data_IF_641861838111
#
_entry.id   IF_641861838111
#
_cell.length_a   1.000
_cell.length_b   1.000
_cell.length_c   1.000
_cell.angle_alpha   90.00
_cell.angle_beta   90.00
_cell.angle_gamma   90.00
#
_symmetry.space_group_name_H-M   'P 1'
#
loop_
_entity.id
_entity.type
_entity.pdbx_description
1 polymer ?
#
# COMPACT_ATOMS: atom_id res chain seq x y z
N UNK A 1 -30.82 -5.03 -1.42
CA UNK A 1 -29.76 -3.97 -2.14
C UNK A 1 -29.01 -4.88 -2.76
N UNK A 2 -28.53 -4.53 -4.26
CA UNK A 2 -27.26 -5.39 -4.95
C UNK A 2 -25.93 -5.13 -4.34
N UNK A 3 -24.76 -5.83 -3.99
CA UNK A 3 -23.69 -5.48 -3.80
C UNK A 3 -22.76 -6.19 -5.07
N UNK A 4 -22.15 -5.78 -5.47
CA UNK A 4 -21.17 -6.08 -6.76
C UNK A 4 -19.51 -5.81 -6.65
N UNK A 5 -19.27 -7.12 -6.86
CA UNK A 5 -17.87 -7.49 -7.09
C UNK A 5 -17.40 -7.83 -8.29
N UNK A 6 -17.38 -6.35 -9.17
CA UNK A 6 -16.25 -6.68 -10.55
C UNK A 6 -14.74 -7.23 -10.33
N UNK A 7 -14.02 -8.17 -11.57
CA UNK A 7 -13.20 -8.29 -11.59
C UNK A 7 -12.09 -7.28 -12.14
N UNK A 8 -10.88 -6.90 -11.01
CA UNK A 8 -10.14 -5.78 -11.38
C UNK A 8 -9.67 -6.38 -12.87
N UNK A 9 -9.21 -4.74 -13.34
CA UNK A 9 -8.81 -4.68 -15.30
C UNK A 9 -7.85 -3.98 -15.37
N UNK A 10 -7.03 -3.26 -14.33
CA UNK A 10 -5.96 -2.62 -14.62
C UNK A 10 -4.56 -3.78 -14.82
N UNK A 11 -3.87 -3.28 -15.16
CA UNK A 11 -2.40 -4.08 -15.84
C UNK A 11 -1.85 -4.81 -14.10
N UNK A 12 -1.54 -5.76 -14.02
CA UNK A 12 -1.30 -5.88 -12.90
C UNK A 12 -1.42 -6.22 -11.54
N UNK A 13 -2.68 -5.82 -11.61
CA UNK A 13 -3.84 -6.08 -10.57
C UNK A 13 -4.74 -6.92 -10.16
N UNK A 14 -4.41 -7.79 -9.15
CA UNK A 14 -4.45 -9.22 -8.96
C UNK A 14 -5.23 -10.03 -8.05
N UNK A 15 -5.75 -8.71 -6.81
CA UNK A 15 -6.33 -8.56 -5.91
C UNK A 15 -8.06 -8.36 -6.08
N UNK A 16 -8.65 -9.17 -5.49
CA UNK A 16 -10.15 -8.83 -5.22
C UNK A 16 -10.88 -7.58 -4.35
N UNK A 17 -11.75 -7.35 -4.30
CA UNK A 17 -12.21 -6.43 -3.02
C UNK A 17 -13.12 -7.28 -2.07
N UNK A 18 -13.86 -8.47 -2.58
CA UNK A 18 -14.30 -9.40 -1.34
C UNK A 18 -13.94 -11.00 -1.73
N UNK A 19 -13.78 -11.05 -0.26
CA UNK A 19 -13.44 -12.65 -0.36
C UNK A 19 -14.82 -13.50 0.15
N UNK A 20 -14.59 -15.21 -0.08
CA UNK A 20 -15.89 -15.80 0.45
C UNK A 20 -16.16 -15.35 2.20
N UNK A 21 -15.30 -15.39 2.64
CA UNK A 21 -15.38 -14.89 4.44
C UNK A 21 -16.28 -13.66 4.17
N UNK A 22 -15.90 -12.81 3.39
CA UNK A 22 -16.61 -11.21 3.70
C UNK A 22 -17.67 -11.26 2.93
N UNK A 23 -18.34 -11.88 1.95
CA UNK A 23 -18.97 -12.24 0.98
C UNK A 23 -20.19 -13.04 1.93
N UNK A 24 -19.93 -14.12 2.77
CA UNK A 24 -20.83 -14.57 3.83
C UNK A 24 -21.54 -13.66 4.82
N UNK A 25 -20.61 -13.08 5.28
CA UNK A 25 -20.93 -11.51 6.23
C UNK A 25 -21.89 -10.92 5.38
N UNK A 26 -21.69 -10.62 4.62
CA UNK A 26 -22.01 -9.55 3.43
C UNK A 26 -24.10 -10.07 3.13
N UNK A 27 -23.57 -11.36 2.75
CA UNK A 27 -25.16 -12.21 2.70
C UNK A 27 -26.12 -12.18 3.92
N UNK A 28 -25.31 -12.82 4.97
CA UNK A 28 -26.26 -13.49 6.42
C UNK A 28 -27.46 -12.59 6.41
N UNK A 29 -27.58 -11.54 6.49
CA UNK A 29 -28.83 -10.69 6.43
C UNK A 29 -29.98 -11.49 5.67
N UNK A 30 -29.86 -12.06 4.56
CA UNK A 30 -30.46 -12.41 3.45
C UNK A 30 -31.29 -11.42 2.90
N UNK A 31 -31.22 -9.69 3.38
CA UNK A 31 -31.74 -8.62 2.38
C UNK A 31 -31.07 -8.37 1.22
N UNK A 32 -29.23 -8.51 1.37
CA UNK A 32 -28.92 -8.20 0.08
C UNK A 32 -28.07 -9.11 -0.96
N UNK A 33 -28.22 -8.92 -2.45
CA UNK A 33 -28.23 -10.06 -2.98
C UNK A 33 -26.37 -9.37 -3.34
N UNK A 34 -25.18 -10.66 -3.41
CA UNK A 34 -24.23 -10.62 -3.52
C UNK A 34 -23.62 -10.39 -4.66
N UNK A 35 -23.45 -9.78 -5.69
CA UNK A 35 -23.40 -10.54 -6.85
C UNK A 35 -21.53 -9.88 -7.41
N UNK A 36 -21.22 -11.66 -7.86
CA UNK A 36 -19.69 -11.31 -8.19
C UNK A 36 -19.12 -12.10 -9.41
N UNK A 37 -18.40 -11.06 -9.94
CA UNK A 37 -17.90 -11.53 -11.70
C UNK A 37 -17.47 -12.83 -11.31
N UNK A 38 -17.80 -13.80 -12.78
CA UNK A 38 -16.94 -14.81 -13.45
C UNK A 38 -15.74 -14.70 -13.47
N UNK A 39 -14.60 -15.67 -12.43
CA UNK A 39 -13.51 -15.44 -12.48
C UNK A 39 -12.87 -14.35 -11.54
N UNK A 40 -13.35 -13.38 -10.56
CA UNK A 40 -12.97 -11.81 -10.09
C UNK A 40 -11.73 -12.68 -9.41
N UNK A 41 -11.82 -13.61 -8.26
CA UNK A 41 -11.27 -14.12 -7.53
C UNK A 41 -10.21 -15.15 -8.12
N UNK A 42 -9.84 -15.54 -9.21
CA UNK A 42 -9.22 -16.42 -9.59
C UNK A 42 -7.49 -15.78 -9.49
N UNK A 43 -7.05 -14.88 -9.91
CA UNK A 43 -5.83 -14.03 -9.68
C UNK A 43 -5.70 -13.92 -8.11
N UNK A 44 -6.34 -14.18 -7.01
CA UNK A 44 -6.02 -14.06 -5.86
C UNK A 44 -6.61 -15.99 -4.85
N UNK A 45 -6.08 -16.97 -6.24
CA UNK A 45 -6.61 -17.90 -5.57
C UNK A 45 -7.67 -18.63 -5.25
N UNK A 46 -8.51 -17.93 -5.40
CA UNK A 46 -10.46 -17.80 -5.27
C UNK A 46 -11.32 -18.43 -6.16
N UNK A 47 -11.43 -19.58 -6.04
CA UNK A 47 -12.61 -20.36 -7.25
C UNK A 47 -13.43 -19.64 -7.50
N UNK A 48 -14.56 -19.84 -8.32
CA UNK A 48 -15.92 -18.99 -8.59
C UNK A 48 -16.97 -19.76 -7.38
N UNK A 49 -16.24 -21.02 -7.41
CA UNK A 49 -17.62 -22.06 -6.57
C UNK A 49 -17.46 -21.77 -4.76
N UNK A 50 -16.33 -21.08 -4.67
CA UNK A 50 -16.12 -20.98 -3.39
C UNK A 50 -16.92 -19.48 -2.87
N UNK A 51 -17.09 -18.35 -3.70
CA UNK A 51 -17.92 -17.65 -3.92
C UNK A 51 -19.71 -18.02 -3.82
N UNK A 52 -19.60 -18.81 -4.24
CA UNK A 52 -21.26 -19.82 -4.68
C UNK A 52 -21.44 -19.98 -3.37
N UNK A 53 -20.44 -21.13 -2.76
CA UNK A 53 -20.54 -21.94 -1.29
C UNK A 53 -20.69 -20.36 -0.06
N UNK A 54 -20.63 -18.99 -0.34
CA UNK A 54 -20.23 -18.17 0.56
C UNK A 54 -21.65 -17.75 0.47
N UNK A 55 -22.82 -17.72 -0.13
CA UNK A 55 -24.01 -17.27 -0.92
C UNK A 55 -24.18 -15.66 -2.15
N UNK A 56 -23.00 -15.62 -2.86
CA UNK A 56 -22.41 -15.24 -4.01
C UNK A 56 -23.30 -15.65 -5.17
N UNK A 57 -24.31 -15.08 -5.87
CA UNK A 57 -24.37 -15.12 -7.45
C UNK A 57 -23.32 -15.02 -8.48
N UNK A 58 -22.87 -16.00 -9.01
CA UNK A 58 -21.98 -15.34 -10.16
C UNK A 58 -22.57 -14.85 -11.26
N UNK A 59 -21.71 -13.90 -12.02
CA UNK A 59 -22.64 -12.89 -12.82
C UNK A 59 -21.38 -12.34 -13.88
N UNK A 60 -22.00 -11.63 -14.75
CA UNK A 60 -21.17 -10.93 -15.50
C UNK A 60 -21.01 -9.66 -15.05
N UNK A 61 -19.66 -9.11 -15.75
CA UNK A 61 -18.84 -7.72 -15.92
C UNK A 61 -19.70 -6.32 -15.13
N UNK A 62 -20.85 -6.72 -16.82
CA UNK A 62 -22.54 -5.52 -16.70
C UNK A 62 -23.02 -5.76 -15.22
N UNK A 63 -23.24 -6.47 -14.64
CA UNK A 63 -24.28 -6.90 -13.76
C UNK A 63 -23.17 -6.31 -12.25
N UNK A 64 -22.56 -7.00 -12.58
CA UNK A 64 -21.24 -6.99 -11.22
C UNK A 64 -21.32 -5.13 -10.90
N UNK A 65 -21.02 -4.32 -12.58
CA UNK A 65 -20.68 -2.49 -12.01
C UNK A 65 -22.31 -2.05 -11.88
N UNK A 66 -23.13 -2.53 -12.35
CA UNK A 66 -24.27 -2.36 -12.93
C UNK A 66 -25.21 -2.25 -11.11
N UNK A 67 -24.70 -2.77 -10.02
CA UNK A 67 -24.95 -2.94 -8.61
C UNK A 67 -25.41 -1.40 -7.84
N UNK A 68 -25.77 -2.02 -6.60
CA UNK A 68 -26.37 -0.24 -6.01
C UNK A 68 -24.94 -0.26 -5.33
N UNK A 69 -23.90 -1.09 -4.82
CA UNK A 69 -22.81 -1.24 -4.18
C UNK A 69 -21.78 -1.58 -4.98
N UNK A 70 -20.81 -0.71 -5.62
CA UNK A 70 -19.71 -1.77 -6.12
C UNK A 70 -18.58 -1.54 -5.70
N UNK A 71 -18.14 -2.79 -4.84
CA UNK A 71 -16.17 -2.67 -4.52
C UNK A 71 -15.72 -2.95 -5.19
N UNK A 72 -14.45 -2.18 -5.74
CA UNK A 72 -13.24 -2.37 -6.15
C UNK A 72 -12.02 -2.50 -4.66
N UNK A 73 -10.93 -2.93 -5.83
CA UNK A 73 -9.20 -2.75 -5.53
C UNK A 73 -9.08 -0.89 -5.72
N UNK A 74 -9.42 -0.93 -7.23
CA UNK A 74 -8.73 0.04 -8.13
C UNK A 74 -9.58 0.61 -8.43
N UNK A 75 -9.94 1.99 -8.86
CA UNK A 75 -10.74 2.66 -9.28
C UNK A 75 -11.29 2.32 -10.27
N UNK A 76 -12.41 2.10 -11.25
CA UNK A 76 -12.61 1.88 -12.15
C UNK A 76 -11.85 2.42 -13.53
N UNK A 77 -12.28 1.91 -14.50
CA UNK A 77 -11.19 2.30 -15.82
C UNK A 77 -12.63 3.03 -16.78
N UNK A 78 -12.15 3.41 -17.74
CA UNK A 78 -12.95 4.67 -18.91
C UNK A 78 -14.07 3.41 -19.50
N UNK A 79 -13.37 2.27 -19.39
CA UNK A 79 -14.54 1.68 -20.34
C UNK A 79 -15.53 0.81 -19.24
N UNK A 80 -15.35 0.65 -17.92
CA UNK A 80 -16.07 0.65 -16.93
C UNK A 80 -16.83 1.56 -16.65
N UNK A 81 -16.56 2.65 -16.02
CA UNK A 81 -17.63 3.76 -15.46
C UNK A 81 -18.79 3.98 -16.48
N UNK A 82 -19.32 3.50 -17.65
CA UNK A 82 -20.63 3.71 -19.11
C UNK A 82 -21.25 2.46 -17.76
N UNK A 83 -20.89 1.56 -17.20
CA UNK A 83 -21.34 0.38 -16.42
C UNK A 83 -22.16 0.95 -15.53
N UNK A 84 -21.41 1.25 -14.79
CA UNK A 84 -21.96 1.51 -12.92
C UNK A 84 -23.36 2.82 -13.06
N UNK A 85 -24.12 2.01 -12.28
CA UNK A 85 -25.32 2.37 -11.86
C UNK A 85 -25.47 4.19 -11.58
N UNK A 86 -26.33 5.05 -12.10
CA UNK A 86 -26.26 5.85 -11.51
C UNK A 86 -26.82 6.29 -10.41
N UNK A 87 -26.09 6.67 -8.96
CA UNK A 87 -26.75 7.22 -7.70
C UNK A 87 -25.95 5.79 -7.15
N UNK A 88 -25.41 4.71 -7.91
CA UNK A 88 -24.64 3.68 -6.62
C UNK A 88 -23.86 4.35 -5.65
N UNK A 89 -23.20 3.44 -4.90
CA UNK A 89 -21.82 4.03 -4.29
C UNK A 89 -20.35 2.97 -4.58
N UNK A 90 -19.73 3.51 -5.43
CA UNK A 90 -18.60 3.00 -5.14
C UNK A 90 -17.58 3.48 -4.20
N UNK A 91 -16.68 2.05 -3.67
CA UNK A 91 -15.99 1.79 -2.67
C UNK A 91 -14.80 1.44 -2.93
N UNK A 92 -13.76 1.77 -2.59
CA UNK A 92 -12.43 1.48 -3.41
C UNK A 92 -11.25 2.62 -2.75
N UNK A 93 -10.14 1.96 -3.61
CA UNK A 93 -8.45 3.10 -3.77
C UNK A 93 -8.70 3.89 -5.07
N UNK A 94 -9.36 4.73 -4.78
CA UNK A 94 -10.23 5.74 -6.06
C UNK A 94 -9.12 6.55 -6.44
N UNK A 95 -7.79 6.87 -5.93
CA UNK A 95 -7.01 8.03 -6.45
C UNK A 95 -7.53 9.37 -6.62
N UNK A 96 -7.51 9.81 -4.83
CA UNK A 96 -8.26 10.86 -5.03
C UNK A 96 -7.55 12.09 -5.22
N UNK A 97 -6.29 12.17 -4.85
CA UNK A 97 -5.50 13.25 -5.50
C UNK A 97 -5.36 13.24 -7.23
N UNK A 98 -5.70 12.61 -7.75
CA UNK A 98 -6.04 12.75 -9.09
C UNK A 98 -7.79 13.17 -9.53
N UNK A 99 -7.58 14.66 -10.13
CA UNK A 99 -8.92 15.20 -10.25
C UNK A 99 -9.69 14.92 -11.24
N UNK A 100 -9.26 14.04 -12.24
CA UNK A 100 -10.08 13.64 -13.90
C UNK A 100 -10.50 12.97 -13.61
N UNK A 101 -9.75 11.84 -13.10
CA UNK A 101 -10.18 10.47 -12.01
C UNK A 101 -11.87 10.85 -11.67
N UNK A 102 -11.54 11.38 -10.22
CA UNK A 102 -12.92 12.01 -9.43
C UNK A 102 -13.88 12.83 -10.35
N UNK A 103 -13.29 13.50 -11.08
CA UNK A 103 -14.55 14.09 -12.21
C UNK A 103 -15.06 13.53 -12.84
N UNK A 104 -14.29 12.25 -13.34
CA UNK A 104 -15.01 11.21 -14.13
C UNK A 104 -16.02 9.88 -13.21
N UNK A 105 -15.59 9.83 -11.75
CA UNK A 105 -16.85 9.34 -10.96
C UNK A 105 -18.33 10.03 -10.91
N UNK A 106 -17.85 11.37 -10.57
CA UNK A 106 -19.05 12.65 -10.56
C UNK A 106 -19.58 12.40 -11.88
N UNK A 107 -19.30 12.67 -12.91
CA UNK A 107 -19.89 12.54 -14.49
C UNK A 107 -20.83 11.18 -14.72
N UNK A 108 -19.97 9.77 -14.10
CA UNK A 108 -21.01 8.89 -13.95
C UNK A 108 -22.26 8.77 -12.85
N UNK A 109 -22.27 10.18 -12.25
CA UNK A 109 -22.92 9.62 -11.24
C UNK A 109 -23.05 8.87 -9.73
N UNK A 110 -22.17 8.56 -9.47
CA UNK A 110 -21.69 7.59 -8.50
C UNK A 110 -21.34 8.42 -7.31
N UNK A 111 -21.73 8.03 -6.06
CA UNK A 111 -21.36 8.56 -4.61
C UNK A 111 -20.03 7.50 -4.42
N UNK A 112 -18.48 8.23 -4.54
CA UNK A 112 -17.17 7.44 -4.16
C UNK A 112 -16.80 7.99 -3.09
N UNK A 113 -16.16 6.84 -2.31
CA UNK A 113 -15.68 6.82 -0.90
C UNK A 113 -14.05 6.04 -1.45
N UNK A 114 -13.41 7.07 -1.43
CA UNK A 114 -12.27 6.97 -1.41
C UNK A 114 -11.35 6.33 -0.23
N UNK A 115 -10.81 5.49 -0.19
CA UNK A 115 -10.16 4.55 1.16
C UNK A 115 -9.07 5.08 1.56
N UNK A 116 -8.48 5.85 0.69
CA UNK A 116 -6.62 6.58 0.81
C UNK A 116 -6.91 8.04 1.65
N UNK A 117 -8.63 8.06 2.14
CA UNK A 117 -8.52 8.94 2.88
C UNK A 117 -9.26 9.00 3.99
N UNK A 118 -9.30 7.82 4.52
CA UNK A 118 -9.63 7.58 6.08
C UNK A 118 -9.14 8.16 6.96
N UNK A 119 -9.44 8.70 7.80
CA UNK A 119 -8.51 9.63 8.84
C UNK A 119 -8.02 8.72 9.99
N UNK A 120 -7.03 9.01 10.00
CA UNK A 120 -5.96 8.34 11.33
C UNK A 120 -6.90 8.41 12.60
N UNK A 121 -7.79 7.55 12.83
CA UNK A 121 -8.17 7.61 14.70
C UNK A 121 -8.23 6.35 14.56
N UNK A 122 -8.54 6.46 15.67
CA UNK A 122 -8.84 4.45 16.34
C UNK A 122 -10.35 3.64 15.77
N UNK A 123 -11.03 4.33 15.91
CA UNK A 123 -12.63 3.69 15.51
C UNK A 123 -12.21 3.26 13.60
N UNK A 124 -11.29 4.46 12.73
CA UNK A 124 -10.76 3.76 11.60
C UNK A 124 -9.55 2.73 10.91
N UNK A 125 -9.04 2.74 12.23
CA UNK A 125 -7.78 1.15 12.32
C UNK A 125 -8.14 -0.13 11.41
N UNK A 126 -9.71 -0.38 11.74
CA UNK A 126 -9.59 -1.51 11.10
C UNK A 126 -10.38 -1.29 9.94
N UNK A 127 -10.39 -0.18 9.48
CA UNK A 127 -10.85 0.28 7.83
C UNK A 127 -9.74 0.56 6.93
N UNK A 128 -8.68 0.57 7.88
CA UNK A 128 -7.18 1.42 7.20
C UNK A 128 -6.58 -0.01 5.76
N UNK A 129 -6.78 0.66 5.10
CA UNK A 129 -6.51 -0.19 3.78
C UNK A 129 -5.21 0.07 3.37
N UNK A 130 -4.61 1.44 3.40
CA UNK A 130 -3.15 1.67 3.16
C UNK A 130 -2.06 1.19 4.28
N UNK A 131 -2.66 0.97 5.40
CA UNK A 131 -1.43 0.02 6.35
C UNK A 131 -1.71 -1.30 6.01
N UNK A 132 -2.76 -1.60 6.27
CA UNK A 132 -2.96 -3.28 5.20
C UNK A 132 -1.91 -3.48 4.50
N UNK A 133 -1.98 -3.07 3.38
CA UNK A 133 -1.76 -3.15 1.57
C UNK A 133 0.08 -3.01 2.04
N UNK A 134 0.49 -1.70 2.54
CA UNK A 134 2.09 -1.29 2.90
C UNK A 134 2.43 -2.01 3.70
N UNK A 135 1.82 -3.00 5.20
CA UNK A 135 2.45 -4.06 5.64
C UNK A 135 2.75 -5.39 4.89
N UNK A 136 2.13 -5.58 3.45
CA UNK A 136 2.43 -6.81 2.58
C UNK A 136 3.39 -6.35 1.75
N UNK A 137 3.67 -4.93 1.18
CA UNK A 137 4.54 -4.42 0.18
C UNK A 137 6.01 -4.59 1.01
N UNK A 138 6.35 -4.15 2.20
CA UNK A 138 7.34 -4.08 3.01
C UNK A 138 7.72 -5.50 3.13
N UNK A 139 6.73 -6.84 3.48
CA UNK A 139 7.02 -7.96 3.52
C UNK A 139 7.42 -8.33 2.08
N UNK A 140 7.10 -8.27 0.79
CA UNK A 140 7.41 -8.37 -0.12
C UNK A 140 8.70 -8.21 -0.97
N UNK A 141 8.76 -6.68 -0.01
CA UNK A 141 9.82 -6.02 -0.94
C UNK A 141 11.39 -6.89 -0.31
N UNK A 142 11.40 -7.46 0.61
CA UNK A 142 11.92 -8.09 1.32
C UNK A 142 12.49 -9.36 0.89
N UNK A 143 11.38 -10.14 0.54
CA UNK A 143 11.65 -11.16 -0.24
C UNK A 143 12.16 -11.33 -1.84
N UNK A 144 11.50 -10.27 -2.65
CA UNK A 144 11.99 -9.93 -3.29
C UNK A 144 13.59 -9.36 -3.28
N UNK A 145 14.28 -8.29 -2.56
CA UNK A 145 15.44 -8.27 -2.82
C UNK A 145 16.60 -9.31 -2.21
N UNK A 146 15.54 -10.30 -1.62
CA UNK A 146 16.38 -11.47 -1.09
C UNK A 146 16.51 -12.53 -2.34
N UNK A 147 15.51 -12.40 -3.33
CA UNK A 147 15.37 -13.32 -4.33
C UNK A 147 17.05 -12.57 -5.41
N UNK A 148 16.37 -11.42 -5.42
CA UNK A 148 17.64 -11.01 -6.34
C UNK A 148 18.95 -10.81 -5.92
N UNK A 149 19.12 -10.83 -4.42
CA UNK A 149 20.65 -10.95 -4.01
C UNK A 149 21.24 -11.89 -4.07
N UNK A 150 21.89 -12.23 -5.03
CA UNK A 150 22.83 -13.29 -5.61
C UNK A 150 23.99 -14.18 -3.71
N UNK A 151 23.21 -13.85 -2.54
CA UNK A 151 24.02 -14.57 -1.95
C UNK A 151 23.57 -14.97 -0.50
N UNK A 152 23.10 -15.37 0.51
CA UNK A 152 22.93 -15.78 1.78
C UNK A 152 22.21 -14.56 1.98
N UNK A 153 21.00 -14.63 3.22
CA UNK A 153 20.63 -13.68 4.07
C UNK A 153 21.32 -13.76 5.37
N UNK A 154 21.12 -14.71 6.40
CA UNK A 154 21.96 -15.21 7.27
C UNK A 154 23.07 -15.52 6.97
N UNK A 155 23.97 -15.32 8.28
CA UNK A 155 25.04 -15.92 8.44
C UNK A 155 25.31 -17.45 8.17
N UNK A 156 25.97 -17.96 7.68
CA UNK A 156 26.19 -19.61 7.56
C UNK A 156 27.49 -20.04 7.91
N UNK A 157 27.73 -20.61 8.60
CA UNK A 157 29.31 -21.39 9.30
C UNK A 157 29.04 -22.88 8.40
N UNK A 158 30.43 -23.36 7.77
CA UNK A 158 30.32 -24.64 7.36
C UNK A 158 31.99 -25.18 6.87
N UNK A 159 32.23 -26.21 6.98
CA UNK A 159 33.76 -26.85 7.05
C UNK A 159 34.59 -26.12 5.86
N UNK A 160 33.80 -25.11 5.12
CA UNK A 160 34.10 -24.62 3.63
C UNK A 160 34.42 -23.22 4.73
N UNK A 161 34.50 -22.69 5.34
CA UNK A 161 34.50 -21.52 5.92
C UNK A 161 32.98 -20.78 6.30
N UNK A 162 33.07 -19.37 6.60
CA UNK A 162 31.70 -18.63 7.22
C UNK A 162 31.38 -17.40 5.95
N UNK A 163 30.00 -17.47 5.77
CA UNK A 163 29.37 -16.77 4.91
C UNK A 163 28.54 -15.45 6.11
N UNK A 164 28.79 -14.36 5.51
CA UNK A 164 28.26 -13.07 6.64
C UNK A 164 26.82 -12.82 6.13
N UNK A 165 26.36 -12.83 7.28
CA UNK A 165 24.68 -11.99 7.28
C UNK A 165 24.79 -10.95 6.29
N UNK A 166 23.98 -10.66 5.59
CA UNK A 166 23.62 -9.36 4.34
C UNK A 166 23.33 -8.62 5.58
N UNK A 167 23.64 -7.26 5.09
CA UNK A 167 23.03 -6.35 5.41
C UNK A 167 22.82 -4.85 4.87
N UNK A 168 21.24 -5.02 5.56
CA UNK A 168 19.93 -4.43 5.08
C UNK A 168 20.25 -3.26 5.62
N UNK A 169 19.74 -1.83 4.39
CA UNK A 169 19.39 -0.53 4.92
C UNK A 169 18.59 -0.44 4.74
N UNK A 170 17.33 0.22 5.69
CA UNK A 170 15.84 0.55 4.99
C UNK A 170 15.83 2.30 5.59
N UNK A 171 15.02 2.61 4.28
CA UNK A 171 14.72 4.32 4.72
C UNK A 171 12.99 4.54 4.25
N UNK A 172 12.46 5.13 5.68
CA UNK A 172 11.70 5.57 5.91
C UNK A 172 11.06 4.01 6.94
N UNK A 173 10.42 4.24 7.46
CA UNK A 173 10.27 3.30 8.89
C UNK A 173 8.31 3.85 9.35
N UNK A 174 8.14 3.96 8.03
CA UNK A 174 6.57 3.57 8.08
C UNK A 174 5.77 2.04 8.31
N UNK A 175 4.64 1.64 8.16
CA UNK A 175 4.23 0.43 8.30
C UNK A 175 4.99 -0.22 7.27
N UNK A 176 5.10 -0.14 6.18
CA UNK A 176 6.05 -0.73 5.06
C UNK A 176 7.46 -0.63 5.53
N UNK A 177 8.06 0.08 6.24
CA UNK A 177 9.31 -0.02 6.08
C UNK A 177 9.67 -0.75 7.64
N UNK A 178 8.62 -0.69 8.77
CA UNK A 178 8.76 -1.45 10.21
C UNK A 178 8.74 -2.97 9.96
N UNK A 179 7.42 -3.47 8.81
CA UNK A 179 7.57 -4.71 8.61
C UNK A 179 8.79 -5.28 7.35
N UNK A 180 8.89 -4.46 6.65
CA UNK A 180 10.48 -4.90 5.67
C UNK A 180 11.55 -5.20 7.17
N UNK A 181 11.56 -4.13 8.19
CA UNK A 181 12.75 -4.69 9.36
C UNK A 181 12.08 -6.21 9.80
N UNK A 182 11.15 -6.46 10.06
CA UNK A 182 10.64 -7.62 11.05
C UNK A 182 11.16 -9.16 9.97
N UNK A 183 10.64 -8.60 8.74
CA UNK A 183 11.07 -9.73 7.66
C UNK A 183 12.40 -10.18 7.20
N UNK A 184 13.25 -9.04 7.08
CA UNK A 184 14.64 -9.67 7.10
C UNK A 184 15.23 -9.63 8.38
N UNK A 185 14.99 -9.32 9.56
CA UNK A 185 15.02 -9.95 10.75
C UNK A 185 15.22 -11.23 11.08
N UNK A 186 13.90 -11.87 10.22
CA UNK A 186 13.53 -13.06 10.22
C UNK A 186 14.09 -14.13 9.31
N UNK A 187 14.98 -13.27 8.62
CA UNK A 187 15.63 -13.74 7.39
C UNK A 187 17.39 -13.75 7.95
N UNK A 188 17.57 -13.34 8.99
CA UNK A 188 19.05 -13.51 9.29
C UNK A 188 19.83 -12.42 8.92
N UNK A 189 18.93 -11.55 8.32
CA UNK A 189 19.93 -10.05 8.02
C UNK A 189 20.59 -9.10 9.10
N UNK A 190 21.77 -8.29 9.24
CA UNK A 190 22.09 -7.09 9.98
C UNK A 190 21.26 -5.83 9.48
N UNK A 191 20.48 -5.20 9.97
CA UNK A 191 19.53 -4.21 9.56
C UNK A 191 19.94 -2.90 10.36
N UNK A 192 20.01 -1.72 9.68
CA UNK A 192 20.09 -0.71 9.95
C UNK A 192 18.87 0.06 9.29
N UNK A 193 17.94 0.92 9.96
CA UNK A 193 17.41 1.75 9.43
C UNK A 193 17.23 3.39 9.66
N UNK A 194 16.81 4.31 8.99
CA UNK A 194 16.58 5.78 9.26
C UNK A 194 15.09 6.39 8.89
N UNK A 195 14.53 6.72 9.76
CA UNK A 195 12.96 8.15 9.23
C UNK A 195 13.47 9.41 9.58
N UNK A 196 13.02 10.49 8.97
CA UNK A 196 13.52 11.54 9.75
C UNK A 196 12.18 11.95 10.77
N UNK A 197 11.66 11.03 11.29
CA UNK A 197 10.90 11.28 12.35
C UNK A 197 11.49 10.50 13.48
N UNK A 198 11.99 11.19 14.70
CA UNK A 198 12.56 10.25 15.81
C UNK A 198 11.55 9.88 16.63
N UNK A 199 10.39 10.04 16.46
CA UNK A 199 9.61 8.82 17.19
C UNK A 199 8.90 7.70 17.15
N UNK A 200 9.85 7.13 15.37
CA UNK A 200 9.86 6.06 15.31
C UNK A 200 10.95 4.66 16.03
N UNK A 201 11.83 5.89 16.52
CA UNK A 201 13.42 4.94 16.73
C UNK A 201 13.27 3.82 17.67
N UNK A 202 12.66 3.99 18.85
CA UNK A 202 11.96 2.83 19.72
C UNK A 202 11.31 1.59 18.61
N UNK A 203 10.55 1.65 17.73
CA UNK A 203 10.12 0.80 16.96
C UNK A 203 11.33 0.02 16.53
N UNK A 204 12.26 1.01 15.80
CA UNK A 204 13.20 0.01 14.72
C UNK A 204 13.62 -0.67 16.16
N UNK A 205 14.30 -0.30 17.29
CA UNK A 205 15.20 -0.83 17.97
C UNK A 205 14.70 -2.16 18.83
N UNK A 206 13.13 -1.55 19.11
CA UNK A 206 12.57 -3.05 19.54
C UNK A 206 12.30 -4.26 18.61
N UNK A 207 12.21 -3.94 17.08
CA UNK A 207 12.58 -5.44 16.66
C UNK A 207 14.00 -5.15 15.91
N UNK A 208 14.85 -5.01 16.49
CA UNK A 208 15.75 -5.39 16.65
C UNK A 208 17.58 -5.03 15.14
N UNK A 209 16.35 -3.63 15.01
CA UNK A 209 17.39 -3.46 13.85
C UNK A 209 18.40 -2.21 14.58
N UNK A 210 19.00 -1.63 13.79
CA UNK A 210 20.06 -0.46 14.69
C UNK A 210 19.51 0.99 13.65
N UNK A 211 19.50 1.86 14.54
CA UNK A 211 18.82 3.12 13.97
C UNK A 211 20.01 3.97 13.44
N UNK A 212 20.13 4.26 12.53
CA UNK A 212 20.47 5.33 11.78
C UNK A 212 20.30 7.11 12.23
N UNK A 213 21.32 7.44 12.99
CA UNK A 213 20.74 8.72 13.70
C UNK A 213 21.15 9.85 12.71
N UNK A 214 20.51 10.90 12.32
CA UNK A 214 20.35 12.01 11.28
C UNK A 214 20.81 13.60 12.49
N UNK A 215 21.79 13.91 12.82
CA UNK A 215 21.87 14.91 14.07
C UNK A 215 21.38 16.61 13.66
N UNK A 216 20.38 17.30 14.71
CA UNK A 216 19.34 18.09 14.44
C UNK A 216 21.14 19.43 15.03
N UNK A 217 20.83 20.39 13.75
CA UNK A 217 21.82 21.18 13.82
C UNK A 217 21.15 22.36 15.18
N UNK A 218 19.57 22.27 15.48
CA UNK A 218 18.96 23.38 16.58
C UNK A 218 17.43 22.76 16.66
N UNK A 219 16.52 23.57 17.48
CA UNK A 219 15.58 22.61 18.09
C UNK A 219 14.24 22.82 17.16
N UNK A 220 14.06 23.45 15.76
CA UNK A 220 13.32 24.27 15.02
C UNK A 220 13.59 22.61 14.02
N UNK A 221 14.89 22.32 13.64
CA UNK A 221 14.51 20.96 13.07
C UNK A 221 13.97 20.20 13.45
N UNK A 222 14.17 19.67 14.68
CA UNK A 222 14.07 18.84 16.00
C UNK A 222 12.36 19.22 16.17
N UNK A 223 11.61 20.15 16.09
CA UNK A 223 10.28 20.22 15.69
C UNK A 223 9.42 19.90 14.64
N UNK A 224 10.56 20.56 13.65
CA UNK A 224 9.48 19.66 12.34
C UNK A 224 9.74 18.42 11.89
N UNK A 225 10.69 17.80 12.43
CA UNK A 225 11.01 16.02 12.45
C UNK A 225 9.85 15.58 13.14
N UNK A 226 9.30 16.39 14.61
CA UNK A 226 8.12 15.57 14.90
C UNK A 226 7.01 15.49 14.08
N UNK A 227 7.01 15.97 13.22
CA UNK A 227 5.81 15.58 12.02
C UNK A 227 4.42 16.11 12.24
N UNK A 228 3.08 15.53 11.43
CA UNK A 228 2.25 15.42 11.76
C UNK A 228 1.16 14.51 11.48
N UNK A 229 -0.02 14.51 12.31
CA UNK A 229 -0.58 13.04 11.65
C UNK A 229 -0.29 11.81 11.03
N UNK A 230 1.83 11.28 12.04
CA UNK A 230 2.25 10.54 11.67
C UNK A 230 2.69 10.59 10.06
N UNK A 231 3.00 11.49 9.40
CA UNK A 231 3.23 11.63 8.42
C UNK A 231 4.69 12.70 8.64
N UNK A 232 5.82 12.38 8.13
CA UNK A 232 7.05 13.42 7.86
C UNK A 232 6.68 14.68 7.54
N UNK A 233 6.92 15.75 8.28
CA UNK A 233 6.84 17.16 7.57
C UNK A 233 8.65 17.12 6.71
N UNK A 234 8.62 17.79 5.53
CA UNK A 234 9.88 18.66 4.52
C UNK A 234 10.60 18.91 6.01
N UNK A 235 11.58 18.40 5.73
CA UNK A 235 12.90 19.11 6.61
C UNK A 235 13.72 20.13 5.44
N UNK A 236 14.44 20.68 6.43
CA UNK A 236 15.20 22.12 5.74
C UNK A 236 16.50 21.22 4.83
N UNK A 237 16.73 22.55 4.09
CA UNK A 237 17.78 21.78 3.27
C UNK A 237 18.97 21.20 3.67
N UNK A 238 20.00 22.08 4.34
CA UNK A 238 20.98 21.69 5.34
C UNK A 238 20.66 20.03 5.78
N UNK A 239 19.91 20.07 6.61
CA UNK A 239 19.56 18.97 7.56
C UNK A 239 19.25 17.80 6.19
N UNK A 240 18.47 17.90 5.26
CA UNK A 240 18.62 16.65 4.10
C UNK A 240 20.00 16.34 3.40
N UNK A 241 20.97 17.79 3.56
CA UNK A 241 22.15 17.86 2.70
C UNK A 241 23.16 16.13 4.22
N UNK A 242 23.10 16.89 5.30
CA UNK A 242 23.61 16.09 6.08
C UNK A 242 23.23 14.43 6.13
N UNK A 243 21.49 14.48 6.30
CA UNK A 243 20.87 13.13 6.06
C UNK A 243 21.90 11.97 4.32
N UNK A 244 21.59 13.19 3.87
CA UNK A 244 22.35 12.56 2.55
C UNK A 244 23.77 11.93 2.43
N UNK A 245 24.47 12.73 3.33
CA UNK A 245 25.73 12.07 3.59
C UNK A 245 25.57 11.14 4.32
N UNK A 246 25.50 11.18 5.74
CA UNK A 246 24.89 9.60 6.20
C UNK A 246 24.71 8.47 5.42
N UNK A 247 23.56 9.10 4.81
CA UNK A 247 23.16 7.78 3.97
C UNK A 247 23.88 6.95 2.92
N UNK A 248 24.64 8.14 2.37
CA UNK A 248 25.72 7.76 1.27
C UNK A 248 26.72 7.08 1.85
N UNK A 249 27.33 7.12 2.68
CA UNK A 249 28.42 6.24 3.35
C UNK A 249 28.20 5.40 3.92
N UNK A 250 26.70 5.34 4.46
CA UNK A 250 26.21 3.65 4.92
C UNK A 250 25.75 2.68 3.53
N UNK A 251 25.49 3.26 1.96
CA UNK A 251 25.12 2.57 1.21
C UNK A 251 26.26 1.86 0.34
N UNK A 252 27.55 2.64 0.82
CA UNK A 252 28.93 1.88 0.34
C UNK A 252 29.26 0.96 1.45
N UNK A 253 28.50 0.00 1.93
CA UNK A 253 28.55 -1.01 3.18
C UNK A 253 28.04 -2.14 2.89
N UNK A 254 26.36 -1.53 2.65
CA UNK A 254 25.55 -2.52 2.57
C UNK A 254 25.35 -3.44 1.40
N UNK A 255 24.44 -4.16 1.37
CA UNK A 255 23.95 -5.32 0.34
C UNK A 255 22.73 -4.78 -0.09
N UNK A 256 21.83 -4.67 0.73
CA UNK A 256 20.78 -4.59 0.41
C UNK A 256 19.99 -3.10 0.45
N UNK A 257 19.44 -2.64 0.05
CA UNK A 257 18.91 -1.36 0.48
C UNK A 257 16.82 -1.28 0.20
N UNK A 258 16.20 -0.88 1.20
CA UNK A 258 15.25 -0.55 1.18
C UNK A 258 14.36 0.31 1.30
N UNK A 259 14.01 1.44 0.67
CA UNK A 259 13.33 2.89 0.30
C UNK A 259 11.81 2.81 0.48
N UNK A 260 11.11 3.30 1.45
CA UNK A 260 9.68 3.53 1.08
C UNK A 260 9.02 5.03 1.77
N UNK A 261 9.42 5.61 1.35
CA UNK A 261 9.78 7.41 1.78
C UNK A 261 8.89 7.81 0.46
N UNK A 262 7.20 7.68 1.03
CA UNK A 262 5.97 8.04 0.27
C UNK A 262 5.63 9.74 1.19
N UNK A 263 4.76 10.19 0.44
CA UNK A 263 3.87 11.72 0.52
C UNK A 263 2.86 11.64 0.04
N UNK A 264 1.94 11.28 0.41
CA UNK A 264 0.52 11.09 -0.31
C UNK A 264 0.38 12.59 -1.09
N UNK A 265 -0.21 12.23 -2.72
CA UNK A 265 -0.41 13.09 -2.98
C UNK A 265 0.54 14.35 -4.21
N UNK A 266 2.14 13.44 -3.53
CA UNK A 266 3.32 14.39 -4.05
C UNK A 266 4.15 13.53 -4.61
N UNK A 267 5.14 13.95 -5.65
CA UNK A 267 6.41 12.91 -6.27
C UNK A 267 6.67 12.74 -5.06
N UNK A 268 7.53 11.39 -4.95
CA UNK A 268 8.27 10.85 -3.96
C UNK A 268 9.60 11.55 -3.77
N UNK A 269 10.27 11.75 -2.86
CA UNK A 269 11.39 12.19 -2.51
C UNK A 269 12.39 11.77 -2.67
N UNK A 270 13.72 12.57 -3.90
CA UNK A 270 14.68 11.45 -4.12
C UNK A 270 15.87 11.33 -2.80
N UNK A 271 15.82 10.29 -2.37
CA UNK A 271 16.62 10.07 -1.21
C UNK A 271 18.22 9.22 -1.56
N UNK A 272 18.18 9.12 -3.13
CA UNK A 272 19.65 8.15 -3.31
C UNK A 272 19.78 8.59 -4.33
N UNK A 273 21.31 9.30 -5.10
CA UNK A 273 21.18 10.29 -6.27
C UNK A 273 21.86 8.67 -6.78
N UNK A 274 22.30 8.94 -8.09
CA UNK A 274 22.75 8.15 -9.07
C UNK A 274 24.76 7.78 -8.59
N UNK A 275 25.09 8.62 -8.07
CA UNK A 275 26.13 8.29 -7.65
C UNK A 275 26.39 7.80 -5.95
N UNK A 276 25.55 7.91 -5.45
CA UNK A 276 25.53 6.94 -4.28
C UNK A 276 25.41 5.51 -5.04
N UNK A 277 24.07 5.15 -5.61
CA UNK A 277 24.47 3.72 -6.30
C UNK A 277 25.55 3.25 -6.92
N UNK A 278 26.16 4.36 -8.14
CA UNK A 278 27.68 3.83 -8.42
C UNK A 278 28.30 3.61 -7.16
N UNK A 279 28.70 4.18 -5.95
CA UNK A 279 29.46 3.83 -4.91
C UNK A 279 29.20 2.54 -3.91
N UNK A 280 28.02 2.09 -4.29
CA UNK A 280 27.50 0.86 -4.14
C UNK A 280 28.53 -0.71 -4.43
N UNK A 281 28.12 -1.32 -3.74
CA UNK A 281 28.92 -2.61 -3.59
C UNK A 281 28.24 -3.65 -5.09
N UNK A 282 28.81 -3.95 -6.31
CA UNK A 282 28.36 -4.53 -7.12
C UNK A 282 27.97 -6.05 -6.60
N UNK A 283 26.46 -6.60 -7.07
CA UNK A 283 26.00 -7.17 -6.51
C UNK A 283 24.62 -7.09 -5.41
N UNK A 284 24.79 -5.64 -4.75
CA UNK A 284 23.55 -5.10 -4.28
C UNK A 284 22.59 -4.79 -5.08
N UNK A 285 21.50 -5.15 -4.22
CA UNK A 285 20.13 -4.67 -4.70
C UNK A 285 19.34 -3.74 -4.01
N UNK A 286 18.73 -3.01 -4.95
CA UNK A 286 18.09 -1.67 -4.40
C UNK A 286 16.83 -1.98 -4.66
N UNK A 287 15.59 -1.97 -3.67
CA UNK A 287 14.24 -1.91 -4.02
C UNK A 287 13.49 -0.65 -3.39
N UNK A 288 12.57 -0.11 -4.50
CA UNK A 288 12.11 0.99 -4.71
C UNK A 288 10.82 1.19 -4.14
N UNK A 289 10.22 0.80 -2.87
CA UNK A 289 8.67 1.12 -3.11
C UNK A 289 8.01 2.46 -3.60
N UNK A 290 8.84 3.32 -3.51
CA UNK A 290 7.89 4.72 -4.33
C UNK A 290 7.86 5.02 -5.94
N UNK A 291 8.08 3.91 -6.31
CA UNK A 291 8.48 4.15 -7.72
C UNK A 291 7.48 4.53 -8.82
N UNK A 292 6.33 4.28 -8.07
CA UNK A 292 4.82 4.70 -9.21
C UNK A 292 4.79 6.21 -8.86
N UNK A 293 5.37 7.15 -7.86
CA UNK A 293 5.24 8.13 -7.29
C UNK A 293 6.55 8.66 -7.73
N UNK A 294 7.45 7.92 -8.90
CA UNK A 294 8.69 8.99 -9.29
C UNK A 294 10.16 8.60 -8.74
N UNK A 295 9.54 7.46 -7.71
CA UNK A 295 11.06 7.12 -6.41
C UNK A 295 11.60 7.50 -6.18
N UNK A 296 12.80 6.81 -4.87
CA UNK A 296 13.33 7.42 -4.00
C UNK A 296 14.69 7.67 -4.25
N UNK A 297 14.47 6.84 -5.94
CA UNK A 297 16.02 6.46 -6.00
C UNK A 297 16.56 7.05 -7.80
N UNK A 298 17.31 7.40 -7.84
CA UNK A 298 17.87 7.81 -9.23
C UNK A 298 17.91 6.82 -10.16
N UNK A 299 17.71 6.57 -11.04
CA UNK A 299 17.40 5.36 -12.11
C UNK A 299 16.78 4.38 -11.89
N UNK A 300 16.07 4.26 -11.02
CA UNK A 300 14.97 3.37 -10.72
C UNK A 300 13.76 3.57 -11.86
N UNK A 301 13.47 2.60 -12.16
CA UNK A 301 12.13 2.26 -13.82
C UNK A 301 11.15 1.64 -13.04
N UNK A 302 9.91 2.48 -13.67
CA UNK A 302 8.93 1.76 -13.00
C UNK A 302 8.62 0.63 -13.63
N UNK A 303 7.78 -0.68 -13.10
CA UNK A 303 7.62 -2.03 -13.98
C UNK A 303 8.98 -2.87 -14.27
N UNK A 304 10.24 -2.05 -13.69
CA UNK A 304 11.80 -3.47 -14.00
C UNK A 304 12.66 -3.14 -12.81
N UNK A 305 13.54 -4.16 -13.29
CA UNK A 305 14.59 -4.86 -12.20
C UNK A 305 15.55 -4.06 -13.87
N UNK A 306 16.47 -3.10 -13.43
CA UNK A 306 17.19 -2.46 -14.01
C UNK A 306 19.10 -2.87 -13.39
N UNK A 307 19.85 -2.88 -13.92
CA UNK A 307 21.52 -3.03 -13.37
C UNK A 307 22.02 -1.95 -13.91
N UNK A 308 22.41 -0.88 -12.81
CA UNK A 308 23.48 0.36 -12.52
C UNK A 308 25.08 -0.09 -12.14
N UNK A 309 26.16 0.39 -12.81
CA UNK A 309 26.93 0.12 -12.17
C UNK A 309 27.06 -1.19 -11.24
N UNK A 310 26.58 -1.88 -11.66
CA UNK A 310 26.47 -3.67 -10.98
C UNK A 310 25.63 -3.92 -10.12
N UNK A 311 24.81 -2.52 -9.61
CA UNK A 311 23.89 -2.99 -8.69
C UNK A 311 22.48 -3.22 -9.40
N UNK A 312 21.47 -3.93 -8.91
CA UNK A 312 20.04 -4.55 -8.95
C UNK A 312 19.54 -3.48 -8.70
N UNK A 313 18.46 -2.83 -9.43
CA UNK A 313 17.69 -1.38 -8.68
C UNK A 313 15.92 -1.97 -9.48
N UNK A 314 15.52 -2.62 -8.31
CA UNK A 314 13.88 -3.02 -8.27
C UNK A 314 13.16 -2.34 -7.87
N UNK A 315 12.50 -1.43 -8.99
CA UNK A 315 11.07 -0.63 -9.61
C UNK A 315 10.16 -1.62 -9.83
N UNK A 316 9.81 -2.59 -9.04
CA UNK A 316 8.29 -3.04 -9.54
C UNK A 316 7.01 -2.51 -8.52
N UNK A 317 6.16 -2.11 -9.26
CA UNK A 317 4.97 -1.24 -8.88
C UNK A 317 4.11 -2.60 -7.98
N UNK A 318 2.86 -2.00 -7.60
CA UNK A 318 1.77 -2.65 -6.98
C UNK A 318 2.40 -4.06 -6.10
N UNK A 319 3.52 -4.10 -5.18
CA UNK A 319 4.03 -5.05 -4.77
C UNK A 319 2.81 -5.74 -3.73
N UNK A 320 1.78 -5.43 -3.31
CA UNK A 320 0.33 -6.58 -2.70
C UNK A 320 0.14 -7.21 -3.39
N UNK A 321 0.24 -6.38 -4.41
CA UNK A 321 -0.78 -7.63 -5.79
C UNK A 321 0.12 -9.12 -6.22
N UNK A 322 1.12 -8.79 -5.80
CA UNK A 322 2.49 -10.06 -5.83
C UNK A 322 2.26 -11.51 -4.50
N UNK A 323 1.55 -10.45 -3.27
CA UNK A 323 0.88 -12.27 -2.30
C UNK A 323 -0.88 -11.81 -2.64
N UNK A 324 -1.58 -11.83 -3.69
CA UNK A 324 -3.04 -11.59 -3.95
C UNK A 324 -3.97 -12.21 -3.29
N UNK A 325 -3.27 -13.47 -2.49
CA UNK A 325 -4.47 -14.04 -1.42
C UNK A 325 -4.46 -13.42 0.17
N UNK A 326 -3.67 -13.10 0.31
CA UNK A 326 -3.38 -12.40 1.76
C UNK A 326 -3.77 -10.75 1.37
N UNK A 327 -3.59 -10.58 0.37
CA UNK A 327 -3.78 -8.82 -0.16
C UNK A 327 -5.43 -9.02 0.05
N UNK A 328 -5.99 -9.40 -1.06
CA UNK A 328 -7.41 -9.28 -0.63
C UNK A 328 -8.27 -9.81 0.41
N UNK A 329 -7.94 -10.72 1.18
CA UNK A 329 -8.33 -10.84 2.40
C UNK A 329 -8.29 -10.02 3.35
N UNK A 330 -7.14 -9.21 3.77
CA UNK A 330 -6.71 -8.15 4.12
C UNK A 330 -7.46 -6.70 4.00
N UNK A 331 -7.51 -7.07 2.56
CA UNK A 331 -8.60 -5.61 1.83
C UNK A 331 -9.96 -6.05 1.98
N UNK A 332 -10.20 -6.81 1.44
CA UNK A 332 -11.75 -7.36 1.48
C UNK A 332 -12.33 -7.26 3.05
N UNK A 333 -11.45 -7.29 3.68
CA UNK A 333 -12.18 -6.69 5.86
C UNK A 333 -12.13 -5.74 6.11
N UNK A 334 -10.91 -4.64 5.51
CA UNK A 334 -11.04 -3.38 5.75
C UNK A 334 -12.61 -2.50 4.68
N UNK A 335 -12.73 -3.47 3.61
CA UNK A 335 -13.63 -2.68 2.97
C UNK A 335 -14.98 -3.49 3.67
N UNK A 336 -15.47 -4.57 4.37
CA UNK A 336 -16.10 -4.91 4.89
C UNK A 336 -16.41 -3.71 6.48
N UNK A 337 -15.33 -3.82 6.98
CA UNK A 337 -15.17 -2.78 8.37
C UNK A 337 -16.21 -1.34 7.74
N UNK A 338 -15.41 -0.94 6.55
CA UNK A 338 -16.23 0.62 6.59
C UNK A 338 -17.44 0.20 6.00
N UNK A 339 -18.03 -0.72 5.34
CA UNK A 339 -19.58 -0.72 5.02
C UNK A 339 -20.38 -0.94 6.00
N UNK A 340 -19.81 -1.92 7.08
CA UNK A 340 -20.39 -1.73 8.79
C UNK A 340 -20.74 -0.35 9.06
N UNK A 341 -20.34 0.86 9.04
CA UNK A 341 -20.92 1.77 9.09
C UNK A 341 -22.30 2.33 8.79
N UNK A 342 -22.50 1.52 7.26
CA UNK A 342 -23.81 2.11 6.62
C UNK A 342 -24.97 1.06 6.94
N UNK A 343 -24.23 -0.57 6.52
CA UNK A 343 -24.96 -1.75 6.50
C UNK A 343 -25.05 -2.52 8.43
N UNK A 344 -26.05 -2.13 8.58
CA UNK A 344 -26.68 -3.44 9.92
C UNK A 344 -26.39 -4.92 9.42
N UNK A 345 -25.36 -5.42 9.66
CA UNK A 345 -25.59 -7.20 9.25
C UNK A 345 -26.76 -7.76 9.72
N UNK A 346 -26.95 -7.44 10.71
CA UNK A 346 -28.18 -8.18 11.80
C UNK A 346 -29.59 -7.83 11.32
N UNK A 347 -29.67 -6.54 10.81
CA UNK A 347 -31.22 -6.23 9.91
C UNK A 347 -31.21 -5.96 8.70
N UNK A 348 -29.84 -6.10 8.14
CA UNK A 348 -29.85 -6.00 6.70
C UNK A 348 -30.36 -4.42 6.68
N UNK A 349 -30.74 -3.62 7.44
CA UNK A 349 -30.70 -1.91 7.34
C UNK A 349 -29.54 -1.61 6.63
N UNK A 350 -29.64 -0.10 5.51
CA UNK A 350 -28.62 0.44 4.78
C UNK A 350 -29.07 1.75 4.79
N UNK A 351 -27.90 2.53 5.40
CA UNK A 351 -28.24 3.95 5.87
C UNK A 351 -27.30 4.62 6.12
N UNK A 352 -26.70 5.59 5.00
CA UNK A 352 -25.17 5.93 5.08
C UNK A 352 -25.29 7.06 5.76
N UNK A 353 -24.36 6.94 7.21
CA UNK A 353 -24.17 7.87 8.18
C UNK A 353 -23.62 9.19 7.93
N UNK A 354 -24.44 10.48 7.06
CA UNK A 354 -23.98 11.23 6.55
C UNK A 354 -23.16 12.22 7.20
N UNK A 355 -23.51 12.28 8.72
CA UNK A 355 -22.43 12.94 9.74
C UNK A 355 -21.67 12.69 10.62
N UNK A 356 -21.20 11.16 9.89
CA UNK A 356 -20.12 10.22 10.28
C UNK A 356 -18.78 11.28 9.45
N UNK A 357 -18.07 11.55 10.99
CA UNK A 357 -16.67 12.03 10.32
C UNK A 357 -15.86 11.01 9.27
N UNK A 358 -16.08 9.73 9.00
CA UNK A 358 -15.01 8.78 8.46
C UNK A 358 -15.75 8.44 7.26
N UNK A 359 -17.04 8.51 6.95
CA UNK A 359 -17.89 8.79 5.80
C UNK A 359 -17.84 10.16 5.08
N UNK A 360 -17.75 11.53 6.09
CA UNK A 360 -17.32 12.16 5.38
C UNK A 360 -16.04 12.99 4.47
N UNK A 361 -14.77 12.13 5.80
CA UNK A 361 -14.14 11.80 4.89
C UNK A 361 -13.16 11.49 3.46
N UNK A 362 -13.59 10.50 3.60
CA UNK A 362 -13.71 9.27 2.79
C UNK A 362 -14.45 9.93 0.77
N UNK A 363 -15.70 10.89 1.36
CA UNK A 363 -16.49 11.18 0.17
C UNK A 363 -16.06 11.44 -0.41
N UNK A 364 -15.15 11.79 -1.72
CA UNK A 364 -14.53 12.25 -3.24
C UNK A 364 -15.79 12.57 -4.14
N UNK A 365 -16.72 12.36 -4.18
CA UNK A 365 -18.09 12.53 -5.46
C UNK A 365 -19.30 12.36 -4.56
N UNK A 366 -20.37 13.40 -5.48
CA UNK A 366 -21.87 12.74 -4.86
C UNK A 366 -22.33 13.78 -5.36
N UNK A 367 -24.17 13.04 -6.20
CA UNK A 367 -25.14 13.75 -7.35
C UNK A 367 -24.26 14.58 -8.15
N UNK A 368 -23.23 13.58 -8.89
CA UNK A 368 -22.61 14.62 -9.91
C UNK A 368 -21.79 16.16 -9.73
N UNK A 369 -21.42 15.82 -8.51
CA UNK A 369 -20.26 16.45 -8.01
C UNK A 369 -19.08 16.50 -7.54
N UNK A 370 -18.11 16.95 -7.61
CA UNK A 370 -16.42 16.14 -6.86
C UNK A 370 -16.70 17.28 -5.29
N UNK A 371 -16.68 16.20 -4.28
CA UNK A 371 -16.86 17.01 -3.03
C UNK A 371 -15.20 17.22 -2.92
N UNK A 372 -15.20 18.47 -2.25
CA UNK A 372 -13.93 19.04 -1.97
C UNK A 372 -13.21 18.27 -0.48
N UNK A 373 -11.92 18.15 -0.19
CA UNK A 373 -11.44 17.70 1.04
C UNK A 373 -11.47 18.75 1.76
N UNK A 374 -12.35 18.09 2.69
CA UNK A 374 -12.48 19.64 4.55
C UNK A 374 -11.35 19.39 5.13
#
# INVERSE_FOLDING_TARGET
MIIGIPRETRVGETRVAATPETVKKLAASGKHDVVVETGAGVASSIPDADYQGAGARLVTAAEALGADIVLKVRGPSADELPRLKRGALLIGLLDPFDAAAIGSYAQAGVSGYALEWLPRISRAQSMDVLSSQANIAGYKAVVIAADQYGRFMPMLMTAAGTVKAARVLILGVGVAGLQAIATAKRLGAVIEASDVRPSVKDQVESLGAKWVDVPYANDEERKIAEGVGGYARPMPPEWMARQAGIISERCKTVDILITTALIPGRPAPKLIKAGTVAAMKPGAVVVDLAVEQGGNVEGSELGKIVVKNGVKLVGLANLPALVPADASALYARNVLNFLALSLNAKTGEFAVPADDEIVKATLVCASGQVVPRT
#
